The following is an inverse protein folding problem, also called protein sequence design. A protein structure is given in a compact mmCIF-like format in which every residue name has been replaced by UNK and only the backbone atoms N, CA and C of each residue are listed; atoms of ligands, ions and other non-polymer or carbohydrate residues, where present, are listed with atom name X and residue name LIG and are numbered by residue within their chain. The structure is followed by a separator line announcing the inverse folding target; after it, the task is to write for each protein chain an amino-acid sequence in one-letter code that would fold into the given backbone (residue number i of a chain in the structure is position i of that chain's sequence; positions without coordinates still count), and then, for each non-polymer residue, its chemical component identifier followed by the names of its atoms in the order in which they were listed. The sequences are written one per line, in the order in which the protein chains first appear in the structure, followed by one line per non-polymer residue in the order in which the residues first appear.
data_IF_258189082833
#
_entry.id   IF_258189082833
#
_cell.length_a   1.000
_cell.length_b   1.000
_cell.length_c   1.000
_cell.angle_alpha   90.00
_cell.angle_beta   90.00
_cell.angle_gamma   90.00
#
_symmetry.space_group_name_H-M   'P 1'
#
loop_
_entity.id
_entity.type
_entity.pdbx_description
1 polymer ?
#
# COMPACT_ATOMS: atom_id res chain seq x y z
N UNK A 1 30.83 -45.54 71.41
CA UNK A 1 30.23 -44.41 70.49
C UNK A 1 28.64 -44.75 69.86
N UNK A 2 27.61 -44.15 70.24
CA UNK A 2 26.49 -44.53 70.26
C UNK A 2 25.15 -44.81 69.02
N UNK A 3 25.13 -45.89 69.01
CA UNK A 3 23.94 -46.02 67.66
C UNK A 3 23.91 -44.59 67.31
N UNK A 4 23.15 -43.71 67.38
CA UNK A 4 22.76 -42.19 66.78
C UNK A 4 23.64 -41.37 66.59
N UNK A 5 25.01 -41.77 67.10
CA UNK A 5 26.00 -40.55 66.38
C UNK A 5 26.87 -41.70 65.25
N UNK A 6 26.61 -42.57 65.00
CA UNK A 6 27.22 -43.29 63.83
C UNK A 6 26.07 -42.94 62.62
N UNK A 7 24.64 -43.28 62.95
CA UNK A 7 23.60 -42.79 61.89
C UNK A 7 23.88 -41.03 61.66
N UNK A 8 24.04 -40.63 62.38
CA UNK A 8 24.40 -38.68 62.26
C UNK A 8 25.56 -38.64 61.94
N UNK A 9 26.90 -39.79 61.67
CA UNK A 9 28.21 -39.47 60.64
C UNK A 9 27.56 -40.10 59.72
N UNK A 10 26.88 -41.22 59.40
CA UNK A 10 26.12 -41.10 57.99
C UNK A 10 25.45 -41.01 57.15
N UNK A 11 24.79 -39.94 57.23
CA UNK A 11 23.77 -39.08 56.92
C UNK A 11 24.39 -38.07 56.79
N UNK A 12 25.85 -37.19 57.49
CA UNK A 12 26.28 -36.14 57.63
C UNK A 12 27.27 -36.07 56.09
N UNK A 13 27.82 -37.38 55.79
CA UNK A 13 28.61 -37.80 54.88
C UNK A 13 27.73 -38.01 53.60
N UNK A 14 26.31 -38.70 53.38
CA UNK A 14 25.38 -38.44 52.38
C UNK A 14 25.32 -36.86 52.20
N UNK A 15 24.89 -36.17 53.00
CA UNK A 15 24.28 -35.36 52.76
C UNK A 15 25.45 -33.99 52.09
N UNK A 16 26.68 -34.29 52.76
CA UNK A 16 27.93 -33.96 51.82
C UNK A 16 28.32 -34.29 50.00
N UNK A 17 28.23 -35.69 50.30
CA UNK A 17 27.99 -36.01 49.11
C UNK A 17 27.54 -35.29 47.61
N UNK A 18 26.11 -35.27 48.24
CA UNK A 18 24.75 -34.99 47.37
C UNK A 18 25.16 -33.33 47.23
N UNK A 19 25.64 -32.27 48.40
CA UNK A 19 25.72 -31.07 47.87
C UNK A 19 27.36 -31.17 46.97
N UNK A 20 28.06 -32.09 46.89
CA UNK A 20 29.28 -31.63 46.17
C UNK A 20 28.54 -32.27 44.72
N UNK A 21 27.50 -32.93 44.34
CA UNK A 21 27.05 -33.41 43.25
C UNK A 21 26.11 -32.13 42.55
N UNK A 22 25.43 -31.48 43.66
CA UNK A 22 24.27 -30.12 43.45
C UNK A 22 25.66 -29.14 42.86
N UNK A 23 26.65 -29.06 43.44
CA UNK A 23 27.54 -28.02 43.53
C UNK A 23 28.43 -28.00 41.96
N UNK A 24 28.84 -29.72 41.31
CA UNK A 24 29.53 -30.24 40.20
C UNK A 24 28.08 -29.51 38.73
N UNK A 25 26.64 -29.99 38.66
CA UNK A 25 25.81 -29.72 38.35
C UNK A 25 26.00 -28.29 37.76
N UNK A 26 25.33 -27.41 39.04
CA UNK A 26 26.10 -26.30 39.18
C UNK A 26 27.16 -25.45 38.30
N UNK A 27 28.35 -26.00 38.52
CA UNK A 27 29.64 -25.63 37.78
C UNK A 27 29.54 -26.08 36.39
N UNK A 28 28.58 -27.48 35.76
CA UNK A 28 28.77 -27.95 34.55
C UNK A 28 27.55 -26.65 34.00
N UNK A 29 26.84 -26.82 34.53
CA UNK A 29 25.51 -25.59 33.56
C UNK A 29 26.08 -24.41 33.42
N UNK A 30 27.13 -23.69 34.72
CA UNK A 30 27.53 -22.42 34.25
C UNK A 30 28.58 -22.39 33.35
N UNK A 31 29.36 -23.47 32.93
CA UNK A 31 30.53 -23.76 32.73
C UNK A 31 30.04 -23.52 30.63
N UNK A 32 28.43 -23.63 30.05
CA UNK A 32 27.83 -23.62 29.21
C UNK A 32 27.07 -22.25 28.99
N UNK A 33 25.98 -22.21 30.17
CA UNK A 33 25.44 -20.71 30.08
C UNK A 33 26.56 -19.61 29.78
N UNK A 34 27.27 -19.77 30.21
CA UNK A 34 28.45 -18.39 31.11
C UNK A 34 29.09 -17.36 29.45
N UNK A 35 29.38 -18.60 28.10
CA UNK A 35 29.88 -18.50 27.20
C UNK A 35 28.77 -18.21 25.93
N UNK A 36 27.88 -19.02 26.23
CA UNK A 36 26.64 -18.96 25.29
C UNK A 36 25.93 -17.81 25.22
N UNK A 37 25.64 -17.34 26.49
CA UNK A 37 24.72 -15.25 26.63
C UNK A 37 25.78 -14.49 26.16
N UNK A 38 27.34 -14.46 25.94
CA UNK A 38 27.88 -12.84 24.74
C UNK A 38 27.81 -13.21 23.58
N UNK A 39 27.86 -14.74 23.11
CA UNK A 39 27.68 -15.64 21.85
C UNK A 39 26.18 -15.17 21.32
N UNK A 40 25.21 -15.52 22.38
CA UNK A 40 24.19 -15.11 21.63
C UNK A 40 23.95 -13.54 21.74
N UNK A 41 24.30 -12.60 22.41
CA UNK A 41 24.29 -11.03 22.15
C UNK A 41 25.43 -10.69 20.48
N UNK A 42 26.57 -11.41 20.85
CA UNK A 42 27.43 -10.93 19.62
C UNK A 42 26.32 -11.56 18.20
N UNK A 43 25.70 -12.83 18.10
CA UNK A 43 25.08 -13.59 17.35
C UNK A 43 24.29 -11.79 16.64
N UNK A 44 23.23 -12.15 17.90
CA UNK A 44 21.85 -10.69 17.72
C UNK A 44 22.52 -9.25 17.39
N UNK A 45 23.59 -8.90 17.56
CA UNK A 45 24.16 -7.83 17.25
C UNK A 45 25.12 -7.70 15.70
N UNK A 46 25.63 -8.80 15.22
CA UNK A 46 26.05 -9.35 13.77
C UNK A 46 24.46 -9.28 13.16
N UNK A 47 24.03 -10.13 13.04
CA UNK A 47 22.42 -10.19 12.50
C UNK A 47 21.81 -9.34 12.03
N UNK A 48 21.24 -8.73 12.96
CA UNK A 48 21.00 -6.95 13.25
C UNK A 48 21.58 -6.00 12.09
N UNK A 49 22.74 -5.95 12.17
CA UNK A 49 23.33 -5.12 11.35
C UNK A 49 23.81 -5.67 10.00
N UNK A 50 24.07 -6.67 9.83
CA UNK A 50 23.62 -7.26 8.35
C UNK A 50 22.00 -6.89 7.91
N UNK A 51 21.13 -6.99 8.45
CA UNK A 51 19.66 -6.50 7.96
C UNK A 51 19.93 -5.43 7.89
N UNK A 52 19.80 -4.66 8.89
CA UNK A 52 20.15 -3.01 8.33
C UNK A 52 20.45 -2.78 7.49
N UNK A 53 22.32 -3.19 6.99
CA UNK A 53 23.03 -3.29 5.89
C UNK A 53 22.17 -3.30 4.91
N UNK A 54 21.13 -4.15 5.08
CA UNK A 54 20.87 -4.97 3.73
C UNK A 54 19.38 -3.76 2.87
N UNK A 55 18.92 -3.48 4.34
CA UNK A 55 17.51 -3.10 4.01
C UNK A 55 17.79 -1.59 3.70
N UNK A 56 18.52 -0.86 4.31
CA UNK A 56 19.09 0.39 4.44
C UNK A 56 19.21 0.96 2.41
N UNK A 57 18.62 1.45 2.15
CA UNK A 57 19.01 2.44 0.85
C UNK A 57 20.04 3.20 0.95
N UNK A 58 20.81 2.72 -0.38
CA UNK A 58 22.56 2.90 -0.67
C UNK A 58 22.02 3.56 -1.86
N UNK A 59 23.17 4.37 -2.42
CA UNK A 59 23.14 4.61 -4.03
C UNK A 59 23.84 3.17 -4.79
N UNK A 60 23.50 2.38 -4.97
CA UNK A 60 23.63 1.50 -5.60
C UNK A 60 23.48 0.37 -5.05
N UNK A 61 22.49 0.32 -3.68
CA UNK A 61 22.66 -0.97 -3.52
C UNK A 61 21.08 -2.03 -3.80
N UNK A 62 21.34 -3.43 -3.85
CA UNK A 62 20.17 -4.03 -4.25
C UNK A 62 18.78 -3.51 -3.54
N UNK A 63 19.05 -3.29 -1.99
CA UNK A 63 17.72 -3.25 -1.84
C UNK A 63 17.12 -1.61 -2.39
N UNK A 64 17.87 -0.79 -2.56
CA UNK A 64 17.61 0.72 -3.44
C UNK A 64 17.24 0.30 -5.29
N UNK A 65 17.50 -0.80 -5.87
CA UNK A 65 17.19 -1.22 -6.80
C UNK A 65 15.76 -1.70 -6.93
N UNK A 66 15.58 -3.10 -5.69
CA UNK A 66 14.31 -3.60 -5.57
C UNK A 66 13.50 -1.98 -5.24
N UNK A 67 13.49 -1.77 -4.39
CA UNK A 67 12.57 -0.52 -4.12
C UNK A 67 12.28 0.71 -5.09
N UNK A 68 13.26 0.58 -5.57
CA UNK A 68 12.88 1.92 -7.70
C UNK A 68 12.12 0.74 -8.66
N UNK A 69 12.54 -0.46 -8.29
CA UNK A 69 11.20 -1.12 -9.06
C UNK A 69 11.01 -2.49 -8.13
N UNK A 70 9.60 -2.31 -7.60
CA UNK A 70 9.64 -3.40 -6.74
C UNK A 70 8.85 -4.65 -7.58
N UNK A 71 9.43 -6.39 -7.58
CA UNK A 71 8.85 -7.13 -8.44
C UNK A 71 8.04 -7.75 -8.04
N UNK A 72 7.24 -7.22 -7.35
CA UNK A 72 5.28 -7.46 -6.59
C UNK A 72 4.52 -5.90 -7.54
N UNK A 73 3.51 -6.68 -7.98
CA UNK A 73 2.81 -6.45 -8.96
C UNK A 73 1.39 -5.86 -7.84
N UNK A 74 0.61 -4.89 -7.49
CA UNK A 74 -0.92 -5.05 -6.92
C UNK A 74 -1.67 -5.12 -7.96
N UNK A 75 -2.61 -6.17 -7.48
CA UNK A 75 -4.01 -6.23 -7.74
C UNK A 75 -5.05 -5.60 -7.55
N UNK A 76 -5.92 -4.67 -8.66
CA UNK A 76 -7.00 -3.54 -8.49
C UNK A 76 -7.89 -3.78 -8.99
N UNK A 77 -9.28 -4.35 -8.71
CA UNK A 77 -10.41 -4.50 -9.19
C UNK A 77 -11.36 -3.40 -8.95
N UNK A 78 -12.12 -3.08 -9.95
CA UNK A 78 -12.98 -1.98 -9.65
C UNK A 78 -14.24 -2.61 -10.25
N UNK A 79 -15.14 -2.28 -8.90
CA UNK A 79 -16.63 -2.49 -9.11
C UNK A 79 -17.77 -1.33 -9.91
N UNK A 80 -17.79 -1.48 -10.72
CA UNK A 80 -19.07 -0.13 -11.43
C UNK A 80 -20.21 -0.74 -10.76
N UNK A 81 -21.01 0.44 -10.76
CA UNK A 81 -22.83 0.23 -10.69
C UNK A 81 -23.36 1.17 -11.84
N UNK A 82 -24.15 0.55 -12.67
CA UNK A 82 -24.85 0.71 -13.28
C UNK A 82 -26.42 1.28 -13.17
N UNK A 83 -26.55 2.45 -13.52
CA UNK A 83 -27.71 3.45 -12.90
C UNK A 83 -28.81 3.05 -14.33
N UNK A 84 -29.96 2.49 -13.14
CA UNK A 84 -30.83 2.13 -14.41
C UNK A 84 -32.19 3.13 -14.28
N UNK A 85 -32.40 4.40 -13.32
CA UNK A 85 -33.31 5.48 -13.53
C UNK A 85 -32.52 6.32 -13.53
N UNK A 86 -32.10 6.80 -14.79
CA UNK A 86 -31.53 7.93 -14.87
C UNK A 86 -32.55 9.22 -14.98
N UNK A 87 -33.36 9.13 -15.93
CA UNK A 87 -34.66 9.87 -15.92
C UNK A 87 -35.43 10.67 -15.13
N UNK A 88 -35.67 9.26 -14.17
CA UNK A 88 -35.97 9.50 -12.68
C UNK A 88 -35.58 11.00 -11.92
N UNK A 89 -34.17 10.62 -11.86
CA UNK A 89 -33.35 11.55 -10.88
C UNK A 89 -33.14 12.77 -11.29
N UNK A 90 -33.18 12.93 -12.81
CA UNK A 90 -33.37 14.22 -13.30
C UNK A 90 -34.77 15.00 -13.42
N UNK A 91 -35.67 14.29 -13.44
CA UNK A 91 -36.96 14.69 -13.54
C UNK A 91 -37.20 15.26 -12.35
N UNK A 92 -37.03 13.98 -11.71
CA UNK A 92 -37.83 14.44 -10.00
C UNK A 92 -36.67 14.14 -9.03
N UNK A 93 -35.53 14.92 -8.72
CA UNK A 93 -34.35 15.41 -7.91
C UNK A 93 -34.58 14.83 -6.15
N UNK A 94 -35.96 15.50 -5.97
CA UNK A 94 -36.19 15.45 -4.32
C UNK A 94 -36.77 14.27 -3.86
N UNK A 95 -37.48 13.45 -4.58
CA UNK A 95 -37.57 12.37 -3.98
C UNK A 95 -37.78 11.00 -5.18
N UNK A 96 -36.60 11.45 -5.97
CA UNK A 96 -35.91 9.86 -6.72
C UNK A 96 -34.85 8.66 -5.79
N UNK A 97 -35.31 7.90 -5.44
CA UNK A 97 -34.38 7.16 -5.56
C UNK A 97 -33.04 6.18 -6.03
N UNK A 98 -31.79 6.54 -5.96
CA UNK A 98 -30.78 6.29 -7.35
C UNK A 98 -31.08 4.87 -7.00
N UNK A 99 -31.29 3.50 -8.36
CA UNK A 99 -31.81 2.51 -8.48
C UNK A 99 -29.91 2.24 -9.28
N UNK A 100 -29.72 1.15 -9.00
CA UNK A 100 -28.29 0.73 -9.35
C UNK A 100 -28.09 -0.72 -9.53
N UNK A 101 -27.67 -1.53 -11.09
CA UNK A 101 -27.49 -2.50 -10.86
C UNK A 101 -25.57 -2.84 -10.85
N UNK A 102 -25.45 -3.98 -10.63
CA UNK A 102 -23.78 -4.07 -10.45
C UNK A 102 -23.22 -4.72 -12.22
N UNK A 103 -22.35 -4.46 -12.14
CA UNK A 103 -21.61 -4.64 -13.30
C UNK A 103 -20.35 -5.66 -13.12
N UNK A 104 -19.78 -6.53 -13.61
CA UNK A 104 -18.69 -7.40 -13.55
C UNK A 104 -17.41 -6.43 -13.32
N UNK A 105 -16.63 -7.41 -12.33
CA UNK A 105 -15.46 -6.60 -11.61
C UNK A 105 -14.65 -6.93 -13.30
N UNK A 106 -13.72 -5.23 -13.08
CA UNK A 106 -12.51 -4.36 -13.97
C UNK A 106 -11.53 -5.31 -12.98
N UNK A 107 -10.46 -6.19 -13.31
CA UNK A 107 -9.43 -6.12 -12.58
C UNK A 107 -7.92 -5.83 -13.49
N UNK A 108 -7.07 -4.73 -12.90
CA UNK A 108 -5.82 -4.10 -13.09
C UNK A 108 -4.71 -4.61 -12.05
N UNK A 109 -3.68 -5.15 -12.91
CA UNK A 109 -2.23 -4.94 -12.39
C UNK A 109 -1.74 -3.43 -12.27
N UNK A 110 -1.22 -2.83 -11.69
CA UNK A 110 -0.65 -1.44 -11.03
C UNK A 110 1.10 -2.49 -10.73
N UNK A 111 1.81 -1.62 -11.94
CA UNK A 111 3.05 -1.48 -11.59
C UNK A 111 3.60 -0.11 -10.93
N UNK A 112 4.83 -0.38 -10.09
CA UNK A 112 4.91 1.49 -9.26
C UNK A 112 6.13 1.22 -9.33
N UNK A 113 6.62 2.25 -10.20
CA UNK A 113 8.06 2.56 -10.03
C UNK A 113 8.43 3.76 -9.56
N UNK A 114 9.76 4.08 -9.00
CA UNK A 114 9.76 5.62 -8.51
C UNK A 114 11.37 6.19 -9.60
N UNK A 115 10.47 7.23 -10.08
CA UNK A 115 11.20 8.12 -11.53
C UNK A 115 12.02 9.51 -10.68
N UNK A 116 12.62 9.98 -11.55
CA UNK A 116 13.31 11.33 -11.03
C UNK A 116 13.71 11.21 -9.76
N UNK A 117 14.75 10.56 -9.43
CA UNK A 117 15.46 10.41 -7.93
C UNK A 117 16.49 11.02 -8.01
N UNK A 118 16.32 12.04 -7.59
CA UNK A 118 17.63 12.77 -6.85
C UNK A 118 18.17 12.40 -5.17
N UNK A 119 19.36 11.90 -4.89
CA UNK A 119 19.91 12.62 -3.76
C UNK A 119 20.36 13.52 -3.17
N UNK A 120 19.96 13.76 -1.72
CA UNK A 120 20.77 14.81 -0.80
C UNK A 120 22.14 14.94 -0.90
N UNK A 121 22.86 16.18 -1.13
CA UNK A 121 24.51 16.01 -1.59
C UNK A 121 24.84 15.19 0.05
N UNK A 122 24.35 14.90 1.27
CA UNK A 122 24.88 14.31 2.13
C UNK A 122 24.56 13.18 1.99
N UNK A 123 23.74 12.48 1.38
CA UNK A 123 22.91 10.76 0.59
C UNK A 123 22.10 10.39 1.87
N UNK A 124 21.32 11.63 2.71
CA UNK A 124 20.62 10.80 3.76
C UNK A 124 19.12 11.47 3.17
N UNK A 125 19.25 11.80 2.23
CA UNK A 125 17.48 12.25 1.94
C UNK A 125 17.42 12.12 0.19
N UNK A 126 16.61 11.53 -0.17
CA UNK A 126 16.05 11.24 -1.49
C UNK A 126 14.70 11.71 -1.58
N UNK A 127 14.53 12.80 -2.98
CA UNK A 127 13.36 12.66 -3.79
C UNK A 127 13.27 12.08 -4.59
N UNK A 128 11.77 11.85 -5.05
CA UNK A 128 11.33 10.61 -5.95
C UNK A 128 9.75 10.95 -6.46
N UNK A 129 9.46 10.39 -8.10
CA UNK A 129 8.01 10.60 -8.31
C UNK A 129 7.30 9.52 -8.63
N UNK A 130 6.28 9.32 -7.88
CA UNK A 130 5.93 7.82 -8.19
C UNK A 130 4.80 7.43 -9.18
N UNK A 131 5.41 6.36 -10.22
CA UNK A 131 5.06 6.61 -11.57
C UNK A 131 3.74 5.02 -11.45
N UNK A 132 2.65 5.08 -11.67
CA UNK A 132 2.13 3.96 -11.87
C UNK A 132 1.48 3.60 -13.43
N UNK A 133 1.86 2.54 -13.28
CA UNK A 133 1.70 1.89 -15.00
C UNK A 133 -0.13 0.57 -14.74
N UNK A 134 -0.95 0.81 -15.01
CA UNK A 134 -2.12 0.24 -15.28
C UNK A 134 -2.10 -0.70 -16.88
N UNK A 135 -2.20 -1.80 -16.25
CA UNK A 135 -2.41 -2.83 -17.19
C UNK A 135 -3.53 -3.97 -16.91
N UNK A 136 -4.60 -4.26 -17.46
CA UNK A 136 -5.56 -5.22 -17.31
C UNK A 136 -5.36 -6.40 -17.34
N UNK A 137 -5.11 -7.11 -16.10
CA UNK A 137 -4.86 -8.48 -15.50
C UNK A 137 -5.19 -9.68 -16.70
N UNK A 138 -4.46 -10.21 -16.88
CA UNK A 138 -4.80 -11.42 -17.80
C UNK A 138 -5.62 -12.31 -17.72
N UNK A 139 -5.68 -12.80 -16.51
CA UNK A 139 -6.68 -13.67 -15.92
C UNK A 139 -7.83 -13.75 -15.36
N UNK A 140 -7.95 -12.45 -14.80
CA UNK A 140 -9.10 -11.96 -14.18
C UNK A 140 -10.04 -11.12 -14.80
N UNK A 141 -9.43 -10.18 -15.90
CA UNK A 141 -10.05 -9.15 -16.81
C UNK A 141 -10.61 -9.99 -17.46
N UNK A 142 -12.36 -9.99 -17.92
CA UNK A 142 -12.95 -10.45 -18.24
C UNK A 142 -13.17 -9.72 -20.09
N UNK A 143 -12.32 -10.26 -21.16
CA UNK A 143 -12.51 -9.64 -22.61
C UNK A 143 -13.88 -9.00 -22.62
N UNK A 144 -15.11 -9.88 -22.79
CA UNK A 144 -16.45 -9.64 -22.61
C UNK A 144 -16.76 -8.02 -22.38
N UNK A 145 -16.18 -7.44 -21.18
CA UNK A 145 -16.37 -6.58 -21.01
C UNK A 145 -16.52 -5.36 -21.05
N UNK A 146 -15.67 -5.47 -22.50
CA UNK A 146 -15.48 -4.40 -23.74
C UNK A 146 -17.03 -3.94 -24.26
N UNK A 147 -17.91 -4.64 -24.00
CA UNK A 147 -19.20 -4.93 -24.79
C UNK A 147 -20.29 -4.33 -23.33
N UNK A 148 -20.00 -4.41 -21.99
CA UNK A 148 -20.86 -3.54 -20.81
C UNK A 148 -21.13 -2.08 -21.02
N UNK A 149 -22.51 -1.72 -21.74
CA UNK A 149 -22.83 -0.23 -21.30
C UNK A 149 -22.37 0.05 -20.20
N UNK A 150 -22.59 0.92 -19.39
CA UNK A 150 -22.90 1.89 -18.07
C UNK A 150 -23.96 3.07 -18.18
N UNK A 151 -24.42 3.18 -17.31
CA UNK A 151 -24.91 4.91 -17.13
C UNK A 151 -24.57 5.68 -16.06
N UNK A 152 -23.53 6.62 -16.46
CA UNK A 152 -22.86 7.41 -15.35
C UNK A 152 -23.04 9.14 -15.23
N UNK A 153 -22.54 9.71 -14.14
CA UNK A 153 -22.27 10.80 -13.92
C UNK A 153 -20.83 11.60 -13.94
N UNK A 154 -21.00 12.24 -15.39
CA UNK A 154 -19.94 12.73 -15.53
C UNK A 154 -19.43 14.41 -14.87
N UNK A 155 -20.79 14.73 -14.81
CA UNK A 155 -20.72 16.17 -14.33
C UNK A 155 -20.07 16.41 -12.65
N UNK A 156 -20.37 14.76 -12.01
CA UNK A 156 -20.14 15.00 -10.85
C UNK A 156 -18.40 14.71 -10.85
N UNK A 157 -18.01 14.07 -11.62
CA UNK A 157 -16.41 13.53 -11.95
C UNK A 157 -15.64 14.84 -12.21
N UNK A 158 -16.42 16.06 -13.49
CA UNK A 158 -15.58 17.07 -13.86
C UNK A 158 -15.97 18.08 -12.42
N UNK A 159 -17.01 18.13 -11.90
CA UNK A 159 -16.65 19.46 -10.43
C UNK A 159 -16.16 18.62 -9.77
N UNK A 160 -15.64 17.32 -9.33
CA UNK A 160 -14.42 16.99 -8.42
C UNK A 160 -13.22 17.12 -8.50
N UNK A 161 -12.81 17.42 -9.65
CA UNK A 161 -11.45 17.85 -10.73
C UNK A 161 -11.32 19.25 -11.03
N UNK A 162 -12.20 20.28 -10.98
CA UNK A 162 -12.13 21.43 -10.97
C UNK A 162 -11.88 22.02 -9.78
N UNK A 163 -11.51 23.63 -9.91
CA UNK A 163 -10.85 24.47 -8.50
C UNK A 163 -12.74 24.35 -7.70
N UNK A 164 -13.53 24.68 -8.62
CA UNK A 164 -15.39 24.25 -8.06
C UNK A 164 -15.34 23.25 -7.21
N UNK A 165 -14.14 22.55 -6.77
CA UNK A 165 -14.65 21.08 -5.56
C UNK A 165 -15.37 21.83 -4.58
N UNK A 166 -15.20 22.95 -3.87
CA UNK A 166 -15.36 24.06 -2.73
C UNK A 166 -17.01 24.60 -2.84
N UNK A 167 -17.03 24.64 -4.09
CA UNK A 167 -18.52 24.79 -4.69
C UNK A 167 -19.19 24.16 -5.48
N UNK A 168 -19.06 22.62 -5.35
CA UNK A 168 -19.45 21.61 -6.54
C UNK A 168 -21.37 21.73 -6.98
N UNK A 169 -21.85 22.35 -5.83
CA UNK A 169 -23.13 22.73 -5.58
C UNK A 169 -24.02 23.61 -6.44
N UNK A 170 -23.42 24.63 -6.30
CA UNK A 170 -23.67 25.60 -6.97
C UNK A 170 -23.18 25.59 -8.74
N UNK A 171 -22.05 24.76 -8.72
CA UNK A 171 -21.22 24.76 -10.39
C UNK A 171 -21.94 23.16 -11.28
N UNK A 172 -22.94 22.37 -10.17
CA UNK A 172 -23.90 21.45 -10.23
C UNK A 172 -24.82 22.59 -11.17
N UNK A 173 -25.67 22.99 -10.44
CA UNK A 173 -26.93 23.49 -10.63
C UNK A 173 -26.33 24.86 -11.98
N UNK A 174 -25.12 25.43 -11.98
CA UNK A 174 -24.97 26.35 -13.26
C UNK A 174 -24.14 25.84 -14.80
N UNK A 175 -24.18 23.96 -14.55
CA UNK A 175 -24.32 23.15 -15.72
C UNK A 175 -25.40 21.97 -15.87
N UNK A 176 -26.18 22.45 -15.00
CA UNK A 176 -27.82 21.81 -15.18
C UNK A 176 -28.40 22.42 -16.74
N UNK A 177 -28.83 21.25 -17.34
CA UNK A 177 -29.14 21.66 -18.35
C UNK A 177 -28.31 21.25 -19.89
N UNK A 178 -26.62 20.54 -19.44
CA UNK A 178 -26.21 19.74 -20.33
C UNK A 178 -26.86 17.88 -19.63
N UNK A 179 -26.62 16.74 -20.29
CA UNK A 179 -26.98 15.59 -20.04
C UNK A 179 -25.52 15.34 -18.76
N UNK A 180 -26.43 15.03 -17.73
CA UNK A 180 -25.63 14.23 -16.70
C UNK A 180 -25.08 12.98 -16.49
N UNK A 181 -26.08 12.27 -17.37
CA UNK A 181 -26.07 10.91 -17.59
C UNK A 181 -25.56 10.38 -18.62
N UNK A 182 -24.19 10.04 -19.15
CA UNK A 182 -23.53 9.27 -19.90
C UNK A 182 -23.84 7.89 -20.60
N UNK A 183 -24.20 7.14 -21.56
CA UNK A 183 -24.40 6.19 -21.95
C UNK A 183 -22.67 5.31 -22.51
N UNK A 184 -22.09 4.95 -22.02
CA UNK A 184 -20.62 4.62 -22.54
C UNK A 184 -20.56 3.19 -22.12
N UNK A 185 -19.34 2.88 -23.05
CA UNK A 185 -18.55 1.56 -22.38
C UNK A 185 -17.88 1.56 -21.08
N UNK A 186 -18.15 0.52 -20.50
CA UNK A 186 -17.39 0.22 -18.70
C UNK A 186 -16.25 0.27 -18.70
N UNK A 187 -15.76 0.13 -19.72
CA UNK A 187 -13.79 0.08 -19.69
C UNK A 187 -13.74 1.20 -20.07
N UNK A 188 -14.06 1.94 -20.93
CA UNK A 188 -13.48 3.20 -21.77
C UNK A 188 -13.58 4.22 -20.54
N UNK A 189 -14.40 4.31 -19.32
CA UNK A 189 -14.62 4.56 -18.03
C UNK A 189 -13.98 4.59 -17.11
N UNK A 190 -13.21 3.80 -17.13
CA UNK A 190 -12.25 3.27 -16.23
C UNK A 190 -10.80 3.76 -17.09
N UNK A 191 -10.93 3.77 -18.10
CA UNK A 191 -9.54 3.61 -19.06
C UNK A 191 -9.62 5.50 -19.87
N UNK A 192 -10.14 6.03 -20.02
CA UNK A 192 -10.23 6.83 -20.30
C UNK A 192 -11.51 7.46 -21.54
N UNK A 193 -12.23 8.22 -21.30
CA UNK A 193 -13.27 8.56 -22.74
C UNK A 193 -13.30 10.14 -22.69
N UNK A 194 -14.26 10.97 -23.59
CA UNK A 194 -14.16 12.55 -23.64
C UNK A 194 -15.42 12.45 -23.65
N UNK A 195 -16.09 13.75 -23.24
CA UNK A 195 -17.33 14.18 -23.31
C UNK A 195 -17.40 15.78 -23.62
N UNK A 196 -18.58 15.63 -24.45
CA UNK A 196 -18.65 17.41 -24.34
C UNK A 196 -18.38 18.28 -22.79
N UNK A 197 -19.19 17.96 -22.17
CA UNK A 197 -18.90 18.13 -20.87
C UNK A 197 -17.44 18.68 -19.94
N UNK A 198 -16.78 17.50 -20.09
CA UNK A 198 -15.20 17.26 -20.16
C UNK A 198 -14.37 18.34 -20.76
N UNK A 199 -14.73 18.20 -22.12
CA UNK A 199 -13.95 19.63 -23.11
C UNK A 199 -14.21 20.87 -22.68
N UNK A 200 -15.56 21.46 -22.24
CA UNK A 200 -16.04 22.69 -21.53
C UNK A 200 -15.06 22.86 -20.66
N UNK A 201 -14.66 22.10 -19.39
CA UNK A 201 -14.49 22.25 -18.23
C UNK A 201 -12.77 21.90 -17.79
N UNK A 202 -12.32 21.40 -19.24
CA UNK A 202 -11.02 20.94 -19.43
C UNK A 202 -9.72 21.85 -18.65
N UNK A 203 -9.81 23.12 -19.29
CA UNK A 203 -8.78 24.27 -18.82
C UNK A 203 -8.96 24.00 -17.28
N UNK A 204 -10.01 24.05 -16.84
CA UNK A 204 -9.75 24.40 -15.02
C UNK A 204 -9.60 22.82 -14.70
N UNK A 205 -9.56 21.90 -14.77
CA UNK A 205 -9.18 20.95 -14.24
C UNK A 205 -7.40 20.98 -13.62
N UNK A 206 -7.98 20.63 -12.57
CA UNK A 206 -6.40 20.29 -11.61
C UNK A 206 -5.78 18.62 -11.57
N UNK A 207 -4.60 18.21 -11.61
CA UNK A 207 -4.09 17.37 -11.13
C UNK A 207 -3.40 16.73 -12.45
N UNK A 208 -3.36 15.38 -12.57
CA UNK A 208 -2.36 14.67 -13.51
C UNK A 208 -3.35 14.38 -15.25
N UNK A 209 -2.79 14.48 -15.82
CA UNK A 209 -3.31 13.25 -17.18
C UNK A 209 -5.02 14.59 -17.79
N UNK A 210 -4.70 15.49 -18.08
CA UNK A 210 -6.27 16.44 -18.18
C UNK A 210 -7.08 15.67 -19.55
N UNK A 211 -6.60 14.93 -20.36
CA UNK A 211 -6.66 14.71 -22.02
C UNK A 211 -8.12 14.11 -21.88
N UNK A 212 -8.35 13.12 -20.66
CA UNK A 212 -9.91 12.21 -20.54
C UNK A 212 -9.69 12.26 -19.31
N UNK A 213 -11.08 11.74 -19.69
CA UNK A 213 -12.06 11.30 -18.23
C UNK A 213 -11.89 9.86 -18.04
N UNK A 214 -11.09 9.68 -16.76
CA UNK A 214 -11.26 8.20 -16.85
C UNK A 214 -10.25 7.92 -15.12
N UNK A 215 -10.98 7.01 -14.29
CA UNK A 215 -10.29 6.61 -13.04
C UNK A 215 -9.02 5.92 -13.30
N UNK A 216 -8.82 5.43 -13.84
CA UNK A 216 -7.35 4.62 -14.37
C UNK A 216 -6.60 5.45 -14.89
N UNK A 217 -7.07 6.38 -16.11
CA UNK A 217 -6.48 7.36 -16.90
C UNK A 217 -5.65 8.46 -16.35
N UNK A 218 -5.98 8.95 -14.94
CA UNK A 218 -5.90 10.00 -14.45
C UNK A 218 -4.46 9.62 -13.81
N UNK A 219 -4.69 8.48 -13.50
CA UNK A 219 -3.44 8.08 -12.90
C UNK A 219 -2.42 7.49 -13.73
N UNK A 220 -2.48 6.82 -14.50
CA UNK A 220 -2.07 5.45 -15.66
C UNK A 220 -1.04 6.90 -16.10
N UNK A 221 0.18 6.09 -16.28
CA UNK A 221 1.27 6.55 -16.69
C UNK A 221 2.09 8.16 -15.90
N UNK A 222 1.08 8.18 -14.64
CA UNK A 222 1.25 9.73 -14.18
C UNK A 222 2.10 9.77 -13.50
N UNK A 223 2.91 10.61 -12.80
CA UNK A 223 3.99 11.18 -11.70
C UNK A 223 3.27 11.63 -10.66
N UNK A 224 2.92 10.94 -9.77
CA UNK A 224 2.10 11.84 -8.32
C UNK A 224 3.36 11.74 -7.65
N UNK A 225 3.20 13.45 -7.13
CA UNK A 225 3.45 14.57 -6.21
C UNK A 225 5.53 13.57 -6.40
N UNK A 226 6.13 14.87 -5.55
CA UNK A 226 7.52 15.01 -5.62
C UNK A 226 7.48 14.65 -3.79
N UNK A 227 7.87 13.32 -3.59
CA UNK A 227 7.91 12.95 -2.52
C UNK A 227 9.56 13.23 -2.05
N UNK A 228 9.50 13.26 -0.50
CA UNK A 228 10.85 13.54 0.01
C UNK A 228 11.07 12.45 1.41
N UNK A 229 12.52 11.40 0.97
CA UNK A 229 11.90 10.45 2.66
C UNK A 229 13.63 10.71 3.09
N UNK A 230 13.96 10.62 4.22
CA UNK A 230 14.97 10.20 5.19
C UNK A 230 15.63 8.90 5.10
N UNK A 231 16.61 8.86 4.96
CA UNK A 231 17.02 7.68 4.75
C UNK A 231 18.17 7.17 5.89
N UNK A 232 18.28 5.94 6.20
CA UNK A 232 19.33 5.26 7.03
C UNK A 232 19.52 5.92 8.53
N UNK A 233 17.94 7.11 8.75
CA UNK A 233 17.65 7.01 10.37
C UNK A 233 17.47 5.36 11.06
N UNK A 234 18.37 4.89 12.10
CA UNK A 234 17.45 3.83 13.16
C UNK A 234 16.93 4.73 14.08
N UNK A 235 15.68 4.31 13.72
CA UNK A 235 14.74 4.49 15.19
C UNK A 235 15.34 3.13 15.89
N UNK A 236 15.98 3.53 17.41
CA UNK A 236 16.41 2.89 18.03
C UNK A 236 14.79 2.82 19.06
N UNK A 237 14.05 1.49 18.59
CA UNK A 237 12.81 0.93 19.32
C UNK A 237 13.03 0.62 20.81
#
# INVERSE_FOLDING_TARGET
MSSNDYQYYVSNEQRKRRIKLCLLEALVSALFIIPAYPVSICLKNTLQTHIINSVNLKPDSDSFKLWCNPPITAIMTYHLFNITNPIEIVTNPASALIQVKDTPPYTYNIETNKINIHWSNDNKRLSYVVQRLFTRDPIRFDPSSINHTGVFIDLLRATFRTQYSVKAVQTFYDFAGMETFYHRNAVEQIEGFTSDLFNMVQDYMIGPNKKKSGFVYRQNGSGLFNFSIQVGKIIYI
#
